data_IF_699491062498
#
_entry.id   IF_699491062498
#
_cell.length_a   1.000
_cell.length_b   1.000
_cell.length_c   1.000
_cell.angle_alpha   90.00
_cell.angle_beta   90.00
_cell.angle_gamma   90.00
#
_symmetry.space_group_name_H-M   'P 1'
#
loop_
_entity.id
_entity.type
_entity.pdbx_description
1 polymer ?
#
# COMPACT_ATOMS: atom_id res chain seq x y z
N UNK A 1 -3.80 15.24 0.26
CA UNK A 1 -4.83 16.03 -0.90
C UNK A 1 -4.48 16.63 -1.92
N UNK A 2 -3.18 17.79 -1.97
CA UNK A 2 -2.75 18.31 -3.24
C UNK A 2 -2.33 17.44 -3.69
N UNK A 3 -1.79 16.28 -4.27
CA UNK A 3 -1.61 15.23 -4.90
C UNK A 3 -2.77 14.89 -5.83
N UNK A 4 -3.63 14.52 -4.76
CA UNK A 4 -4.69 13.63 -5.36
C UNK A 4 -5.70 15.00 -6.13
N UNK A 5 -5.22 16.56 -6.55
CA UNK A 5 -5.69 17.55 -6.92
C UNK A 5 -5.26 17.69 -8.73
N UNK A 6 -4.04 17.04 -8.15
CA UNK A 6 -3.07 17.38 -9.43
C UNK A 6 -2.62 16.11 -10.28
N UNK A 7 -3.71 14.77 -10.12
CA UNK A 7 -3.91 13.69 -10.34
C UNK A 7 -2.90 12.94 -10.42
N UNK A 8 -1.49 13.16 -9.16
CA UNK A 8 -0.72 11.69 -9.00
C UNK A 8 -1.76 11.11 -8.00
N UNK A 9 -2.27 11.07 -7.70
CA UNK A 9 -3.13 10.10 -6.54
C UNK A 9 -4.60 10.09 -6.55
N UNK A 10 -5.61 9.16 -6.50
CA UNK A 10 -7.16 9.30 -6.04
C UNK A 10 -7.43 8.50 -4.58
N UNK A 11 -8.07 9.45 -3.76
CA UNK A 11 -8.69 9.06 -2.79
C UNK A 11 -9.92 8.45 -3.00
N UNK A 12 -9.92 7.50 -2.34
CA UNK A 12 -11.71 6.59 -2.10
C UNK A 12 -12.06 6.74 -0.80
N UNK A 13 -13.34 7.64 -0.99
CA UNK A 13 -13.68 7.20 0.32
C UNK A 13 -14.51 5.74 0.81
N UNK A 14 -15.05 5.62 1.92
CA UNK A 14 -15.93 4.31 1.90
C UNK A 14 -16.58 4.81 3.29
N UNK A 15 -18.11 4.16 2.96
CA UNK A 15 -19.17 4.38 3.69
C UNK A 15 -19.78 3.09 4.19
N UNK A 16 -20.23 3.41 5.30
CA UNK A 16 -20.91 2.66 5.70
C UNK A 16 -22.71 2.79 6.59
N UNK A 17 -23.33 2.20 6.83
CA UNK A 17 -24.70 2.70 7.33
C UNK A 17 -24.57 2.89 8.55
N UNK A 18 -24.94 3.83 8.91
CA UNK A 18 -25.02 4.41 10.33
C UNK A 18 -26.63 4.79 10.88
N UNK A 19 -26.91 4.57 11.76
CA UNK A 19 -28.74 4.62 11.85
C UNK A 19 -29.41 4.73 11.28
N UNK A 20 -29.36 4.19 9.61
CA UNK A 20 -29.80 4.57 8.90
C UNK A 20 -29.76 5.49 7.48
N UNK A 21 -28.44 6.06 7.54
CA UNK A 21 -27.91 6.77 6.56
C UNK A 21 -26.65 6.37 6.82
N UNK A 22 -25.90 6.46 5.20
CA UNK A 22 -24.65 6.58 4.94
C UNK A 22 -23.80 7.41 5.45
N UNK A 23 -22.40 7.05 6.22
CA UNK A 23 -21.56 7.67 6.95
C UNK A 23 -19.98 7.74 6.23
N UNK A 24 -19.28 8.33 6.01
CA UNK A 24 -18.35 7.91 5.89
C UNK A 24 -17.02 7.47 7.18
N UNK A 25 -16.71 5.86 7.13
CA UNK A 25 -16.13 5.29 7.64
C UNK A 25 -15.14 4.95 8.09
N UNK A 26 -14.30 5.49 7.07
CA UNK A 26 -12.53 5.96 6.67
C UNK A 26 -12.01 6.05 5.30
N UNK A 27 -11.16 6.03 4.72
CA UNK A 27 -10.35 6.35 3.30
C UNK A 27 -9.22 5.78 3.19
N UNK A 28 -9.39 5.38 1.68
CA UNK A 28 -7.91 5.19 1.22
C UNK A 28 -6.96 5.83 -0.32
N UNK A 29 -6.41 6.06 0.06
CA UNK A 29 -5.73 6.94 -1.08
C UNK A 29 -4.28 5.67 -2.03
N UNK A 30 -4.61 5.76 -3.49
CA UNK A 30 -4.03 4.88 -4.60
C UNK A 30 -3.53 6.36 -5.45
N UNK A 31 -1.75 5.31 -5.55
CA UNK A 31 -0.88 6.47 -6.31
C UNK A 31 -0.28 5.55 -7.06
N UNK A 32 0.06 5.46 -8.72
CA UNK A 32 0.91 4.72 -9.34
C UNK A 32 2.51 5.28 -8.75
N UNK A 33 3.17 4.00 -8.56
CA UNK A 33 4.44 3.49 -7.96
C UNK A 33 5.37 2.60 -9.38
N UNK A 34 6.43 3.54 -9.27
CA UNK A 34 7.82 2.43 -10.51
C UNK A 34 8.04 2.10 -8.98
N UNK A 35 9.13 1.02 -8.53
CA UNK A 35 9.92 0.72 -7.60
C UNK A 35 10.85 -0.33 -8.05
N UNK A 36 12.46 -0.27 -7.34
CA UNK A 36 13.37 -1.81 -7.47
C UNK A 36 12.86 -2.06 -6.37
N UNK A 37 13.15 -3.57 -6.75
CA UNK A 37 13.45 -4.57 -5.63
C UNK A 37 14.70 -5.15 -5.39
N UNK A 38 15.28 -5.35 -4.47
CA UNK A 38 16.85 -6.68 -4.80
C UNK A 38 16.32 -7.71 -4.45
N UNK A 39 16.53 -8.66 -5.70
CA UNK A 39 15.98 -9.90 -5.40
C UNK A 39 16.85 -11.15 -4.25
N UNK A 40 18.14 -10.62 -3.93
CA UNK A 40 19.16 -11.10 -2.36
C UNK A 40 18.40 -11.10 -1.27
N UNK A 41 17.31 -10.23 -0.99
CA UNK A 41 16.78 -10.00 0.26
C UNK A 41 14.89 -10.95 0.08
N UNK A 42 14.80 -11.52 -1.26
CA UNK A 42 13.28 -11.99 -1.18
C UNK A 42 13.62 -13.75 -0.70
N UNK A 43 12.67 -14.34 -0.28
CA UNK A 43 12.23 -15.54 -0.78
C UNK A 43 11.89 -16.04 -1.71
N UNK A 44 12.83 -16.81 -1.55
CA UNK A 44 12.51 -17.71 -3.47
C UNK A 44 11.22 -17.32 -4.23
N UNK A 45 10.04 -17.93 -3.33
CA UNK A 45 9.01 -17.93 -4.18
C UNK A 45 8.48 -16.51 -4.24
N UNK A 46 8.55 -15.63 -3.38
CA UNK A 46 8.46 -14.35 -3.98
C UNK A 46 9.77 -13.44 -5.04
N UNK A 47 10.63 -14.11 -4.79
CA UNK A 47 11.38 -13.67 -6.36
C UNK A 47 10.68 -14.80 -7.61
N UNK A 48 10.46 -15.53 -7.68
CA UNK A 48 9.93 -16.12 -8.63
C UNK A 48 8.27 -15.47 -9.37
N UNK A 49 8.11 -15.08 -8.05
CA UNK A 49 6.53 -14.41 -8.68
C UNK A 49 6.94 -13.15 -9.19
N UNK A 50 7.95 -12.39 -8.38
CA UNK A 50 7.93 -10.90 -8.89
C UNK A 50 9.07 -11.24 -10.43
N UNK A 51 9.92 -11.82 -10.10
CA UNK A 51 9.99 -11.96 -12.25
C UNK A 51 9.32 -12.25 -13.14
N UNK A 52 8.28 -12.62 -13.03
CA UNK A 52 7.19 -12.75 -13.98
C UNK A 52 6.31 -11.50 -14.12
N UNK A 53 6.19 -10.86 -13.23
CA UNK A 53 5.84 -9.33 -13.70
C UNK A 53 6.53 -7.82 -13.79
N UNK A 54 7.73 -8.24 -13.48
CA UNK A 54 9.00 -6.83 -13.44
C UNK A 54 9.75 -7.33 -14.50
N UNK A 55 10.72 -6.46 -14.93
CA UNK A 55 12.22 -6.25 -15.61
C UNK A 55 13.14 -6.17 -14.73
N UNK A 56 13.65 -6.97 -14.93
CA UNK A 56 15.31 -7.78 -14.03
C UNK A 56 16.31 -6.51 -15.22
N UNK A 57 17.01 -5.24 -14.01
CA UNK A 57 18.21 -4.75 -14.42
C UNK A 57 19.53 -5.57 -13.79
N UNK A 58 19.80 -5.88 -15.14
CA UNK A 58 21.23 -6.06 -14.44
C UNK A 58 22.35 -5.00 -14.06
N UNK A 59 22.34 -3.83 -14.58
CA UNK A 59 23.02 -2.96 -13.90
C UNK A 59 23.10 -2.17 -12.41
N UNK A 60 21.75 -2.51 -12.18
CA UNK A 60 21.26 -2.20 -10.74
C UNK A 60 20.74 -3.59 -9.82
N UNK A 61 21.30 -4.47 -10.24
CA UNK A 61 21.33 -5.68 -9.98
C UNK A 61 19.34 -5.54 -9.21
N UNK A 62 18.42 -5.55 -9.85
CA UNK A 62 17.23 -5.27 -8.89
C UNK A 62 16.11 -5.74 -10.10
N UNK A 63 15.25 -5.91 -9.71
CA UNK A 63 13.83 -6.22 -10.42
C UNK A 63 12.78 -4.63 -10.23
N UNK A 64 12.78 -4.59 -11.62
CA UNK A 64 12.11 -2.96 -11.73
C UNK A 64 10.30 -3.40 -12.20
N UNK A 65 9.36 -2.74 -11.50
CA UNK A 65 8.49 -2.93 -11.83
C UNK A 65 7.19 -1.79 -10.90
N UNK A 66 6.37 -1.85 -11.57
CA UNK A 66 5.22 -0.76 -11.63
C UNK A 66 4.07 -1.44 -10.65
N UNK A 67 3.55 -1.06 -9.43
CA UNK A 67 3.14 -1.34 -8.12
C UNK A 67 1.81 -0.47 -7.98
N UNK A 68 0.59 -0.31 -7.76
CA UNK A 68 -0.35 0.49 -7.23
C UNK A 68 0.05 0.90 -5.54
N UNK A 69 0.57 1.83 -5.16
CA UNK A 69 0.98 2.29 -3.86
C UNK A 69 -0.53 2.47 -2.92
N UNK A 70 -0.47 1.95 -1.95
CA UNK A 70 -1.45 2.39 -1.03
C UNK A 70 -0.93 3.46 0.16
N UNK A 71 -1.07 4.50 -0.09
CA UNK A 71 -0.22 5.76 -0.08
C UNK A 71 -0.85 6.81 1.42
N UNK A 72 -2.36 6.26 1.36
CA UNK A 72 -3.04 6.21 2.85
C UNK A 72 -4.07 5.11 3.39
N UNK A 73 -4.48 5.25 4.45
CA UNK A 73 -5.45 4.36 4.85
C UNK A 73 -5.59 4.79 6.57
N UNK A 74 -7.04 5.23 6.34
CA UNK A 74 -7.30 5.88 7.76
C UNK A 74 -8.89 5.60 7.56
N UNK A 75 -9.09 5.31 9.16
CA UNK A 75 -10.51 5.22 9.70
C UNK A 75 -11.26 6.68 10.01
N UNK A 76 -12.36 6.79 9.92
CA UNK A 76 -13.24 8.26 10.76
C UNK A 76 -13.13 8.03 12.49
N UNK A 77 -12.46 8.93 12.78
CA UNK A 77 -12.40 8.76 14.24
C UNK A 77 -13.88 9.68 14.95
N UNK A 78 -14.27 10.61 14.35
CA UNK A 78 -15.39 11.50 14.27
C UNK A 78 -16.39 10.54 15.24
N UNK A 79 -17.14 10.93 16.37
CA UNK A 79 -18.46 10.68 16.66
C UNK A 79 -18.72 9.00 16.99
N UNK A 80 -17.56 8.46 17.00
CA UNK A 80 -17.27 6.90 17.21
C UNK A 80 -17.22 5.86 15.93
N UNK A 81 -17.81 6.72 14.55
CA UNK A 81 -17.60 6.27 13.57
C UNK A 81 -16.71 4.99 12.36
N UNK A 82 -15.60 4.98 13.93
CA UNK A 82 -14.40 4.01 13.58
C UNK A 82 -14.67 2.97 13.97
N UNK A 83 -15.73 2.65 14.73
CA UNK A 83 -16.21 1.38 14.95
C UNK A 83 -17.21 0.72 13.87
N UNK A 84 -17.38 1.30 12.65
CA UNK A 84 -17.95 1.15 11.60
C UNK A 84 -17.16 -0.06 10.57
N UNK A 85 -16.26 0.30 10.38
CA UNK A 85 -15.01 -0.79 9.87
C UNK A 85 -13.63 -1.16 10.60
N UNK A 86 -12.93 -2.19 10.38
CA UNK A 86 -11.71 -2.90 10.73
C UNK A 86 -10.60 -1.77 10.45
N UNK A 87 -9.59 -2.05 10.14
CA UNK A 87 -8.25 -1.81 9.39
C UNK A 87 -8.16 -2.90 8.62
N UNK A 88 -8.29 -4.29 9.11
CA UNK A 88 -8.13 -5.35 8.22
C UNK A 88 -9.63 -5.16 6.88
N UNK A 89 -10.58 -4.72 7.11
CA UNK A 89 -11.62 -4.28 6.22
C UNK A 89 -11.46 -3.46 5.13
N UNK A 90 -10.86 -2.33 6.28
CA UNK A 90 -10.42 -1.16 4.95
C UNK A 90 -8.96 -1.87 4.10
N UNK A 91 -7.94 -2.43 4.51
CA UNK A 91 -7.15 -2.23 3.84
C UNK A 91 -7.33 -3.58 3.01
N UNK A 92 -8.29 -4.57 2.99
CA UNK A 92 -9.32 -5.21 1.91
C UNK A 92 -9.78 -4.68 0.80
N UNK A 93 -10.10 -3.72 1.47
CA UNK A 93 -11.02 -2.62 0.26
C UNK A 93 -10.16 -1.75 -0.85
N UNK A 94 -8.84 -1.46 -0.37
CA UNK A 94 -7.95 -1.09 -0.77
C UNK A 94 -7.27 -2.04 -1.86
N UNK A 95 -6.83 -3.49 -1.79
CA UNK A 95 -6.54 -4.15 -2.40
C UNK A 95 -7.43 -4.59 -2.74
N UNK A 96 -8.63 -4.88 -3.32
CA UNK A 96 -9.89 -5.11 -3.77
C UNK A 96 -9.68 -4.17 -4.94
N UNK A 97 -9.87 -3.07 -4.92
CA UNK A 97 -9.61 -2.04 -5.68
C UNK A 97 -8.19 -1.92 -6.52
N UNK A 98 -7.31 -2.44 -5.69
CA UNK A 98 -5.66 -2.23 -6.94
C UNK A 98 -6.28 -3.71 -7.90
N UNK A 99 -6.71 -4.86 -6.78
CA UNK A 99 -6.99 -6.39 -8.26
C UNK A 99 -7.78 -5.66 -9.00
N UNK A 100 -8.74 -4.92 -9.10
CA UNK A 100 -9.37 -4.64 -10.11
C UNK A 100 -8.62 -3.59 -11.07
N UNK A 101 -8.28 -2.87 -10.63
CA UNK A 101 -7.12 -2.09 -11.80
C UNK A 101 -5.73 -3.07 -12.42
N UNK A 102 -5.81 -3.68 -11.74
CA UNK A 102 -4.80 -4.87 -12.23
C UNK A 102 -5.51 -5.36 -13.30
N UNK A 103 -6.59 -5.83 -12.89
CA UNK A 103 -7.06 -6.78 -14.42
C UNK A 103 -7.41 -6.03 -15.66
N UNK A 104 -7.54 -4.43 -15.25
CA UNK A 104 -7.70 -3.94 -16.51
C UNK A 104 -6.00 -3.49 -17.18
N UNK A 105 -5.32 -2.79 -16.43
CA UNK A 105 -3.85 -2.58 -17.03
C UNK A 105 -2.50 -3.80 -16.58
N UNK A 106 -3.02 -5.01 -15.94
CA UNK A 106 -1.88 -5.87 -15.43
C UNK A 106 -1.26 -5.32 -14.58
N UNK A 107 -0.12 -6.41 -13.60
CA UNK A 107 0.46 -6.10 -12.73
C UNK A 107 -0.19 -7.38 -11.94
N UNK A 108 0.85 -7.68 -10.45
CA UNK A 108 0.06 -8.76 -9.94
C UNK A 108 0.56 -8.11 -7.80
N UNK A 109 0.95 -7.35 -8.11
CA UNK A 109 1.60 -6.54 -6.67
C UNK A 109 1.13 -5.59 -5.94
N UNK A 110 0.45 -5.36 -4.95
CA UNK A 110 0.52 -4.11 -4.12
C UNK A 110 1.46 -3.28 -3.07
N UNK A 111 1.85 -2.02 -3.04
CA UNK A 111 2.75 -1.84 -2.67
C UNK A 111 2.55 -0.57 -1.28
N UNK A 112 3.27 -0.40 -0.22
CA UNK A 112 2.54 0.40 0.81
C UNK A 112 4.49 0.40 1.39
N UNK A 113 4.37 2.09 2.06
CA UNK A 113 5.13 1.71 3.25
C UNK A 113 4.80 2.69 4.17
N UNK A 114 5.55 1.82 5.33
CA UNK A 114 5.06 2.33 6.85
C UNK A 114 6.06 2.53 7.55
N UNK A 115 6.25 3.22 9.10
CA UNK A 115 6.55 3.60 9.81
C UNK A 115 6.87 2.31 10.53
N UNK A 116 8.56 1.81 10.85
CA UNK A 116 9.11 0.95 11.82
C UNK A 116 8.47 0.69 13.06
N UNK A 117 7.34 0.15 13.41
CA UNK A 117 6.43 0.29 14.07
C UNK A 117 6.12 -1.35 14.34
N UNK A 118 6.65 -2.27 15.73
CA UNK A 118 5.99 -3.46 15.71
C UNK A 118 4.83 -3.73 15.43
N UNK A 119 3.68 -2.91 15.72
CA UNK A 119 2.33 -3.10 15.77
C UNK A 119 1.62 -2.82 14.19
N UNK A 120 2.94 -2.19 13.25
CA UNK A 120 2.40 -1.51 12.43
C UNK A 120 2.81 -3.00 11.25
N UNK A 121 3.73 -3.31 11.40
CA UNK A 121 4.43 -4.18 10.44
C UNK A 121 3.70 -5.87 10.78
N UNK A 122 3.36 -6.17 11.75
CA UNK A 122 2.31 -7.14 12.60
C UNK A 122 0.98 -6.89 11.54
N UNK A 123 0.34 -5.97 11.25
CA UNK A 123 -0.83 -5.84 10.90
C UNK A 123 -0.78 -5.63 9.61
N UNK A 124 0.44 -5.39 8.57
CA UNK A 124 0.48 -5.31 7.47
C UNK A 124 0.86 -7.00 6.78
N UNK A 125 2.01 -7.30 7.70
CA UNK A 125 2.34 -9.04 8.08
C UNK A 125 1.17 -10.23 7.96
N UNK A 126 0.34 -9.75 8.47
CA UNK A 126 -0.82 -10.53 9.27
C UNK A 126 -2.16 -10.11 7.88
N UNK A 127 -1.70 -9.07 7.01
CA UNK A 127 -2.96 -8.97 5.90
C UNK A 127 -1.89 -9.40 4.49
N UNK A 128 -0.95 -10.01 4.86
CA UNK A 128 -0.01 -10.82 3.66
C UNK A 128 0.80 -9.73 2.09
N UNK A 129 1.67 -9.08 3.38
CA UNK A 129 2.64 -7.76 2.75
C UNK A 129 3.79 -8.36 3.37
N UNK A 130 4.44 -8.63 2.61
CA UNK A 130 5.93 -8.89 2.85
C UNK A 130 6.76 -7.81 3.15
N UNK A 131 7.71 -7.47 4.31
CA UNK A 131 8.83 -6.53 4.20
C UNK A 131 9.65 -6.77 3.12
N UNK A 132 10.40 -6.18 2.47
CA UNK A 132 11.65 -6.19 1.14
C UNK A 132 12.82 -4.98 1.17
N UNK A 133 12.44 -3.61 1.88
CA UNK A 133 13.88 -3.22 1.83
C UNK A 133 13.11 -1.96 2.89
N UNK A 134 14.20 -1.05 2.69
CA UNK A 134 13.97 0.26 3.68
C UNK A 134 14.25 1.39 2.87
N UNK A 135 12.91 2.59 2.92
CA UNK A 135 13.71 4.10 2.07
C UNK A 135 13.98 5.22 2.89
N UNK A 136 14.80 5.98 2.73
CA UNK A 136 14.88 6.90 3.33
C UNK A 136 14.44 8.32 3.32
N UNK A 137 13.97 9.11 3.93
CA UNK A 137 12.81 10.01 4.06
C UNK A 137 13.35 11.00 2.80
N UNK A 138 12.73 11.93 2.20
CA UNK A 138 13.03 12.83 1.91
C UNK A 138 12.68 14.28 2.50
N UNK A 139 13.68 14.85 1.75
CA UNK A 139 13.84 16.20 3.24
C UNK A 139 12.65 16.94 3.41
N UNK A 140 11.91 17.07 2.69
CA UNK A 140 10.12 17.16 2.98
C UNK A 140 9.18 16.35 3.51
N UNK A 141 9.63 15.28 3.60
CA UNK A 141 8.79 14.37 4.31
C UNK A 141 9.11 14.64 5.90
N UNK A 142 7.07 15.00 6.39
CA UNK A 142 7.36 15.51 7.70
C UNK A 142 6.42 14.56 8.65
N UNK A 143 6.73 14.91 10.51
CA UNK A 143 5.54 14.29 11.19
C UNK A 143 5.35 12.72 11.05
N UNK A 144 6.67 11.86 10.35
CA UNK A 144 7.00 10.57 10.85
C UNK A 144 8.53 10.25 11.45
N UNK A 145 8.22 9.82 12.66
CA UNK A 145 9.42 8.85 13.30
C UNK A 145 10.33 8.19 12.61
N UNK A 146 11.74 8.76 12.66
CA UNK A 146 13.04 8.33 12.69
C UNK A 146 13.35 9.14 11.10
N UNK A 147 14.06 8.26 10.31
CA UNK A 147 14.84 8.54 9.12
C UNK A 147 14.73 7.82 7.76
N UNK A 148 13.49 6.73 8.06
CA UNK A 148 13.43 5.52 6.90
C UNK A 148 12.21 5.40 6.93
N UNK A 149 11.60 4.89 6.06
CA UNK A 149 10.33 4.18 6.16
C UNK A 149 10.45 2.30 5.58
N UNK A 150 9.58 1.46 6.22
CA UNK A 150 9.77 0.24 5.66
C UNK A 150 9.03 0.02 4.85
N UNK A 151 9.56 -0.18 3.42
CA UNK A 151 8.38 -0.88 2.53
C UNK A 151 8.22 -2.61 2.23
N UNK A 152 6.69 -2.54 1.72
CA UNK A 152 6.15 -3.75 2.36
C UNK A 152 5.69 -4.18 0.54
N UNK A 153 5.64 -5.24 0.26
CA UNK A 153 4.81 -5.74 -1.31
C UNK A 153 3.76 -7.04 -0.70
N UNK A 154 2.64 -6.60 -1.07
CA UNK A 154 1.69 -8.24 -1.71
C UNK A 154 1.64 -8.59 -2.98
N UNK A 155 1.40 -9.99 -3.11
CA UNK A 155 1.17 -10.53 -4.55
C UNK A 155 -0.59 -10.21 -4.42
N UNK A 156 -1.27 -10.24 -5.61
CA UNK A 156 -2.51 -9.28 -5.67
C UNK A 156 -2.78 -10.97 -6.26
N UNK A 157 -4.01 -12.11 -5.95
CA UNK A 157 -4.22 -13.31 -6.39
C UNK A 157 -5.14 -12.98 -7.40
#
# INVERSE_FOLDING_TARGET
IEFSKQGFSQTHLVYASFKGKPEIAGYFTLANKYITVQGERLSKTLRKRIGKFSVYDSRIRAYCLSAPLIAQLGKNYANGLNSLITGDELLKLACDKVSKIQSDLGGKFAYLECEDKPKLLQFYTENGFCEFDRRQLDRDETGIQGDYLIQLLKYIR
#
